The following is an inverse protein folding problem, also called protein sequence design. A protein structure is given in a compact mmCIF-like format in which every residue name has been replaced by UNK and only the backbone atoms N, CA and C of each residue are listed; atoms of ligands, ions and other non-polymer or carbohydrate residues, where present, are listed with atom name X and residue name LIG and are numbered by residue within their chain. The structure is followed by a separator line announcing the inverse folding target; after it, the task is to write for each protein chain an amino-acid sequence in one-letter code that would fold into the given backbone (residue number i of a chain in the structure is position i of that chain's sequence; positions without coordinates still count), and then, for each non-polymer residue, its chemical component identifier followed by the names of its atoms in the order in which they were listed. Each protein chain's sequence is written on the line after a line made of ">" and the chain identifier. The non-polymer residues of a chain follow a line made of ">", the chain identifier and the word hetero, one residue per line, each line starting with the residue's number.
data_IF_840582719043
#
_entry.id   IF_840582719043
#
_cell.length_a   1.000
_cell.length_b   1.000
_cell.length_c   1.000
_cell.angle_alpha   90.00
_cell.angle_beta   90.00
_cell.angle_gamma   90.00
#
_symmetry.space_group_name_H-M   'P 1'
#
loop_
_entity.id
_entity.type
_entity.pdbx_description
1 polymer ?
#
# COMPACT_ATOMS: atom_id res chain seq x y z
N UNK A 1 12.88 5.25 8.59
CA UNK A 1 12.54 5.76 7.62
C UNK A 1 11.35 6.23 7.96
N UNK A 2 11.61 7.61 8.21
CA UNK A 2 9.58 8.30 8.17
C UNK A 2 9.04 8.37 6.94
N UNK A 3 8.42 7.72 6.26
CA UNK A 3 7.70 7.80 4.98
C UNK A 3 6.82 8.20 4.98
N UNK A 4 6.01 8.45 4.30
CA UNK A 4 4.74 8.25 4.10
C UNK A 4 4.14 6.94 3.69
N UNK A 5 2.51 6.64 4.23
CA UNK A 5 2.37 4.90 4.21
C UNK A 5 1.71 4.75 2.94
N UNK A 6 1.54 5.40 1.93
CA UNK A 6 1.72 5.28 0.31
C UNK A 6 2.75 4.79 -0.15
N UNK A 7 4.36 5.20 0.09
CA UNK A 7 5.56 4.92 -0.85
C UNK A 7 5.85 3.13 0.24
N UNK A 8 5.05 2.87 1.35
CA UNK A 8 5.35 1.29 1.33
C UNK A 8 4.11 0.73 0.45
N UNK A 9 2.93 1.25 0.47
CA UNK A 9 1.64 0.59 -0.56
C UNK A 9 2.08 0.52 -1.63
N UNK A 10 2.76 1.35 -2.15
CA UNK A 10 3.71 1.64 -3.32
C UNK A 10 4.67 0.46 -3.94
N UNK A 11 6.03 0.87 -2.78
CA UNK A 11 6.39 -0.40 -3.13
C UNK A 11 6.35 -1.80 -2.77
N UNK A 12 5.33 -2.49 -2.27
CA UNK A 12 4.66 -3.66 -1.87
C UNK A 12 3.73 -3.92 -3.36
N UNK A 13 3.35 -2.59 -4.35
CA UNK A 13 2.76 -3.33 -6.14
C UNK A 13 3.52 -3.15 -6.66
N UNK A 14 5.12 -2.43 -6.65
CA UNK A 14 5.81 -2.53 -7.47
C UNK A 14 6.36 -3.62 -7.45
N UNK A 15 6.56 -4.08 -6.24
CA UNK A 15 7.24 -5.89 -5.94
C UNK A 15 6.27 -6.96 -6.69
N UNK A 16 5.00 -7.23 -6.24
CA UNK A 16 4.35 -8.06 -7.15
C UNK A 16 3.79 -7.78 -8.60
N UNK A 17 3.98 -6.55 -8.79
CA UNK A 17 3.56 -6.42 -10.89
C UNK A 17 4.98 -6.85 -10.96
N UNK A 18 5.83 -6.91 -10.70
CA UNK A 18 7.38 -7.00 -11.04
C UNK A 18 7.73 -8.60 -10.92
N UNK A 19 7.48 -9.10 -9.73
CA UNK A 19 7.42 -10.50 -9.18
C UNK A 19 6.07 -11.17 -10.67
N UNK A 20 5.24 -11.07 -10.67
CA UNK A 20 4.06 -11.52 -11.37
C UNK A 20 4.92 -11.66 -13.02
N UNK A 21 5.47 -10.66 -13.26
CA UNK A 21 5.90 -10.60 -14.81
C UNK A 21 7.68 -11.59 -14.90
N UNK A 22 8.40 -11.94 -13.95
CA UNK A 22 9.47 -12.04 -14.13
C UNK A 22 9.87 -13.58 -12.95
N UNK A 23 10.42 -14.35 -13.45
CA UNK A 23 10.60 -15.64 -12.54
C UNK A 23 12.29 -15.52 -12.14
N UNK A 24 11.85 -14.79 -10.61
CA UNK A 24 13.44 -14.34 -9.94
C UNK A 24 13.33 -15.43 -8.77
N UNK A 25 14.90 -15.58 -9.27
CA UNK A 25 15.56 -16.12 -7.99
C UNK A 25 15.50 -15.85 -6.85
N UNK A 26 15.63 -17.03 -5.76
CA UNK A 26 15.28 -15.98 -4.71
C UNK A 26 16.90 -15.28 -4.02
N UNK A 27 18.03 -15.45 -4.57
CA UNK A 27 18.85 -14.62 -4.37
C UNK A 27 18.66 -13.02 -4.85
N UNK A 28 17.87 -12.77 -5.48
CA UNK A 28 17.90 -11.55 -6.00
C UNK A 28 16.58 -10.85 -5.17
N UNK A 29 15.80 -11.18 -4.46
CA UNK A 29 14.91 -10.81 -3.46
C UNK A 29 15.10 -9.83 -3.13
N UNK A 30 15.78 -9.54 -2.24
CA UNK A 30 16.53 -8.67 -1.59
C UNK A 30 16.71 -7.21 -2.56
N UNK A 31 17.50 -7.67 -3.40
CA UNK A 31 17.70 -6.54 -4.07
C UNK A 31 16.79 -5.93 -4.96
N UNK A 32 15.87 -7.07 -5.35
CA UNK A 32 14.42 -6.65 -6.30
C UNK A 32 13.43 -5.36 -5.05
N UNK A 33 13.45 -6.11 -3.67
CA UNK A 33 12.48 -5.58 -2.86
C UNK A 33 13.20 -3.76 -2.87
N UNK A 34 14.53 -4.23 -2.09
CA UNK A 34 14.76 -2.34 -1.81
C UNK A 34 14.87 -1.95 -2.88
N UNK A 35 14.80 -2.19 -4.44
CA UNK A 35 14.97 -1.15 -5.43
C UNK A 35 13.54 -0.65 -5.51
N UNK A 36 12.26 -1.72 -5.18
CA UNK A 36 11.16 -1.33 -5.46
C UNK A 36 10.49 -0.21 -4.52
N UNK A 37 11.24 -0.25 -3.28
CA UNK A 37 11.52 0.51 -2.04
C UNK A 37 11.61 1.76 -2.80
N UNK A 38 13.14 2.10 -3.11
CA UNK A 38 13.55 3.20 -3.68
C UNK A 38 12.86 3.90 -4.63
N UNK A 39 12.59 2.78 -5.80
CA UNK A 39 11.41 3.46 -6.46
C UNK A 39 10.40 4.48 -6.68
N UNK A 40 9.42 3.97 -5.00
CA UNK A 40 8.21 4.16 -4.70
C UNK A 40 8.59 5.35 -3.86
N UNK A 41 10.21 5.71 -2.91
CA UNK A 41 10.32 6.69 -2.10
C UNK A 41 10.52 7.43 -3.45
N UNK A 42 11.11 7.33 -4.74
CA UNK A 42 11.14 8.91 -5.51
C UNK A 42 10.23 8.83 -5.88
N UNK A 43 8.89 8.14 -6.09
CA UNK A 43 7.68 8.59 -6.78
C UNK A 43 6.11 9.55 -5.73
N UNK A 44 7.03 9.16 -4.51
CA UNK A 44 5.57 9.32 -3.67
C UNK A 44 6.57 10.99 -3.05
N UNK A 45 7.60 10.43 -2.02
CA UNK A 45 8.46 11.36 -0.91
C UNK A 45 8.30 12.70 -1.81
N UNK A 46 8.93 13.57 -1.21
CA UNK A 46 9.55 15.13 -1.32
C UNK A 46 10.59 14.89 -2.00
N UNK A 47 11.72 15.81 -2.25
CA UNK A 47 13.15 15.57 -2.91
C UNK A 47 14.42 15.30 -1.69
N UNK A 48 14.01 16.04 -0.61
CA UNK A 48 14.23 16.29 0.65
C UNK A 48 14.27 15.07 1.50
N UNK A 49 13.58 14.40 1.47
CA UNK A 49 13.01 12.93 2.11
C UNK A 49 13.51 11.85 1.41
N UNK A 50 13.92 12.08 0.34
CA UNK A 50 14.41 10.40 -0.79
C UNK A 50 15.81 10.44 0.04
N UNK A 51 15.93 9.16 0.57
CA UNK A 51 17.31 8.73 0.66
C UNK A 51 18.35 8.74 0.02
N UNK A 52 19.53 8.85 0.69
CA UNK A 52 20.75 8.84 -0.38
C UNK A 52 21.20 7.68 -0.50
N UNK A 53 21.03 6.89 -1.88
CA UNK A 53 21.39 5.39 -2.32
C UNK A 53 21.83 4.61 -1.37
N UNK A 54 23.61 5.10 -1.04
CA UNK A 54 24.48 4.52 -0.67
C UNK A 54 24.05 4.53 1.41
N UNK A 55 22.94 5.28 1.72
CA UNK A 55 23.12 5.40 3.38
C UNK A 55 21.48 4.45 3.29
N UNK A 56 20.80 4.07 2.07
CA UNK A 56 19.76 3.61 1.94
C UNK A 56 20.27 2.07 2.04
N UNK A 57 21.17 1.89 1.06
CA UNK A 57 22.12 0.29 0.90
C UNK A 57 22.56 -0.41 2.21
N UNK A 58 23.47 0.67 3.06
CA UNK A 58 23.90 0.76 4.22
C UNK A 58 22.79 -0.12 5.50
N UNK A 59 22.17 0.72 5.55
CA UNK A 59 21.10 1.29 6.55
C UNK A 59 19.87 -0.03 6.25
N UNK A 60 19.11 -0.70 4.98
CA UNK A 60 18.39 -1.46 4.74
C UNK A 60 19.02 -3.02 5.34
N UNK A 61 20.28 -3.21 5.17
CA UNK A 61 21.03 -4.31 5.70
C UNK A 61 20.38 -5.25 4.65
N UNK A 62 20.18 -4.83 3.50
CA UNK A 62 19.52 -5.57 1.86
C UNK A 62 21.04 -6.58 1.22
N UNK A 63 22.29 -6.47 1.42
CA UNK A 63 23.79 -7.06 1.09
C UNK A 63 23.74 -6.60 -0.45
N UNK A 64 22.83 -5.36 -0.77
CA UNK A 64 23.35 -5.17 -2.08
C UNK A 64 24.27 -3.36 -2.30
N UNK A 65 25.21 -3.69 -3.08
CA UNK A 65 25.89 -2.19 -3.20
C UNK A 65 25.10 -1.44 -4.13
N UNK A 66 25.12 -0.12 -3.94
CA UNK A 66 23.90 0.71 -4.63
C UNK A 66 24.17 0.94 -6.44
N UNK A 67 25.58 0.23 -6.93
CA UNK A 67 25.48 -0.28 -8.23
C UNK A 67 24.14 -1.48 -8.51
N UNK A 68 24.10 -2.33 -7.44
CA UNK A 68 23.13 -3.47 -8.26
C UNK A 68 21.84 -2.97 -7.74
N UNK A 69 21.73 -2.06 -7.25
CA UNK A 69 20.08 -0.99 -6.90
C UNK A 69 19.99 -0.50 -7.53
N UNK A 70 20.68 0.07 -8.79
CA UNK A 70 20.73 1.06 -9.82
C UNK A 70 20.59 0.40 -11.06
N UNK A 71 21.02 -0.59 -10.91
CA UNK A 71 21.19 -1.66 -12.18
C UNK A 71 19.62 -2.23 -11.88
N UNK A 72 18.96 -2.54 -10.75
CA UNK A 72 17.83 -3.59 -10.37
C UNK A 72 16.83 -2.37 -10.90
N UNK A 73 16.45 -1.16 -10.24
CA UNK A 73 15.58 -0.49 -10.86
C UNK A 73 15.55 -0.21 -12.25
N UNK A 74 16.47 -0.14 -12.48
CA UNK A 74 16.62 -0.19 -14.46
C UNK A 74 16.25 -1.37 -14.71
N UNK A 75 15.93 -2.61 -14.31
CA UNK A 75 15.62 -3.70 -14.99
C UNK A 75 14.25 -3.83 -14.50
N UNK A 76 13.45 -3.37 -13.37
CA UNK A 76 12.26 -3.20 -12.99
C UNK A 76 11.73 -1.95 -13.56
N UNK A 77 12.22 -0.92 -14.04
CA UNK A 77 11.51 0.07 -14.85
C UNK A 77 11.04 -0.35 -16.46
N UNK A 78 12.08 -1.14 -17.08
CA UNK A 78 12.22 -1.76 -18.27
C UNK A 78 11.09 -2.44 -18.27
N UNK A 79 10.97 -3.63 -17.32
CA UNK A 79 10.04 -4.16 -16.84
C UNK A 79 8.81 -4.09 -17.10
N UNK A 80 8.34 -3.10 -16.23
CA UNK A 80 7.13 -2.14 -15.92
C UNK A 80 6.73 -1.31 -17.20
N UNK A 81 7.86 -0.93 -18.06
CA UNK A 81 7.12 -0.25 -19.07
C UNK A 81 7.35 1.03 -18.97
N UNK A 82 7.91 1.44 -17.56
CA UNK A 82 7.96 3.00 -17.02
C UNK A 82 6.86 3.26 -16.22
N UNK A 83 5.56 2.85 -16.79
CA UNK A 83 4.87 2.43 -15.70
C UNK A 83 4.79 2.28 -14.35
N UNK A 84 4.95 3.22 -13.48
CA UNK A 84 4.75 3.32 -11.38
C UNK A 84 3.35 3.85 -10.74
N UNK A 85 2.82 4.51 -12.34
CA UNK A 85 0.97 4.18 -11.98
C UNK A 85 0.69 3.24 -11.46
N UNK A 86 -0.29 3.12 -10.62
CA UNK A 86 -1.03 1.45 -10.49
C UNK A 86 -2.08 2.44 -9.00
N UNK A 87 -3.71 1.85 -8.88
CA UNK A 87 -3.94 1.94 -7.54
C UNK A 87 -3.48 1.05 -7.16
N UNK A 88 -3.21 1.47 -5.27
CA UNK A 88 -2.65 0.83 -4.16
C UNK A 88 -3.74 0.35 -3.70
N UNK A 89 -3.72 -0.70 -3.08
CA UNK A 89 -5.16 -1.27 -1.91
C UNK A 89 -5.01 -0.40 -0.71
N UNK A 90 -4.33 1.02 -0.91
CA UNK A 90 -4.24 2.17 0.21
C UNK A 90 -5.16 3.14 -0.21
N UNK A 91 -5.24 3.64 -1.93
CA UNK A 91 -6.01 4.34 -2.25
C UNK A 91 -7.33 3.67 -2.31
N UNK A 92 -7.54 2.51 -2.64
CA UNK A 92 -8.90 1.41 -2.28
C UNK A 92 -9.91 2.03 -1.16
N UNK A 93 -8.37 1.87 -0.16
CA UNK A 93 -8.98 2.23 1.52
C UNK A 93 -9.89 3.50 1.44
N UNK A 94 -9.16 4.30 0.73
CA UNK A 94 -8.98 6.06 1.48
C UNK A 94 -10.43 6.36 0.74
N UNK A 95 -10.50 5.35 -0.55
CA UNK A 95 -12.11 5.95 -1.34
C UNK A 95 -12.95 5.33 -0.65
N UNK A 96 -13.07 4.09 -0.40
CA UNK A 96 -13.85 3.50 0.53
C UNK A 96 -14.11 4.22 1.80
N UNK A 97 -13.74 4.56 2.80
CA UNK A 97 -13.72 5.44 3.67
C UNK A 97 -14.12 7.02 3.59
N UNK A 98 -13.88 7.44 2.40
CA UNK A 98 -14.43 8.70 1.60
C UNK A 98 -15.92 8.27 1.27
N UNK A 99 -16.15 7.55 0.84
CA UNK A 99 -17.41 6.95 0.07
C UNK A 99 -18.78 7.07 1.47
N UNK A 100 -17.77 5.63 2.87
CA UNK A 100 -18.80 5.25 3.77
C UNK A 100 -19.43 6.39 4.53
N UNK A 101 -18.51 7.41 4.60
CA UNK A 101 -18.78 8.90 5.37
C UNK A 101 -19.46 9.41 4.92
N UNK A 102 -19.44 9.65 3.53
CA UNK A 102 -20.66 10.52 2.87
C UNK A 102 -21.84 10.08 2.63
N UNK A 103 -21.98 8.49 2.45
CA UNK A 103 -23.37 7.64 2.89
C UNK A 103 -23.44 7.97 3.72
N UNK A 104 -22.70 7.73 5.10
CA UNK A 104 -23.54 6.99 6.43
C UNK A 104 -22.31 8.01 6.81
N UNK A 105 -22.71 9.78 7.43
CA UNK A 105 -22.25 10.44 8.18
C UNK A 105 -21.92 9.75 10.12
N UNK A 106 -23.18 9.39 10.19
CA UNK A 106 -23.12 9.06 11.80
C UNK A 106 -22.48 7.69 11.83
N UNK A 107 -21.49 7.20 11.03
CA UNK A 107 -20.49 6.22 11.20
C UNK A 107 -18.91 6.44 12.23
N UNK A 108 -18.89 8.12 12.06
CA UNK A 108 -18.06 9.24 13.49
C UNK A 108 -18.91 9.11 14.74
N UNK A 109 -20.26 9.11 14.37
CA UNK A 109 -20.66 10.11 15.68
C UNK A 109 -20.39 8.60 16.91
N UNK A 110 -20.55 7.49 16.39
CA UNK A 110 -20.40 6.35 17.28
C UNK A 110 -19.24 6.05 17.67
N UNK A 111 -18.33 6.99 17.14
CA UNK A 111 -16.70 6.83 17.91
C UNK A 111 -16.45 8.22 18.42
N UNK A 112 -16.91 8.39 19.28
CA UNK A 112 -17.12 10.08 20.44
C UNK A 112 -15.27 10.31 20.39
N UNK A 113 -14.14 9.66 20.18
CA UNK A 113 -12.54 9.98 20.05
C UNK A 113 -11.94 10.52 19.16
N UNK A 114 -12.86 9.91 18.01
CA UNK A 114 -11.89 9.32 17.24
C UNK A 114 -12.09 10.01 15.72
N UNK A 115 -11.54 11.24 15.25
CA UNK A 115 -11.97 11.78 13.95
C UNK A 115 -11.28 11.45 12.64
N UNK A 116 -12.33 11.87 11.36
CA UNK A 116 -12.28 10.78 10.32
C UNK A 116 -11.17 10.78 10.08
N UNK A 117 -9.45 11.60 10.20
CA UNK A 117 -8.31 11.66 9.96
C UNK A 117 -8.07 10.44 10.69
N UNK A 118 -8.13 10.61 11.88
CA UNK A 118 -7.41 9.71 12.85
C UNK A 118 -8.27 7.92 12.75
N UNK A 119 -9.02 7.86 12.22
CA UNK A 119 -9.80 6.81 11.60
C UNK A 119 -9.37 6.12 10.15
N UNK A 120 -8.90 7.07 9.30
CA UNK A 120 -8.43 6.33 8.28
C UNK A 120 -7.22 6.04 8.84
N UNK A 121 -6.25 6.46 9.53
CA UNK A 121 -4.63 6.37 9.69
C UNK A 121 -4.91 4.89 10.83
N UNK A 122 -5.94 4.75 11.40
CA UNK A 122 -5.91 3.30 12.25
C UNK A 122 -6.50 2.35 10.65
N UNK A 123 -7.42 2.45 9.79
CA UNK A 123 -7.09 1.76 8.90
C UNK A 123 -5.81 1.22 8.04
N UNK A 124 -5.25 2.80 7.72
CA UNK A 124 -4.07 2.63 7.26
C UNK A 124 -2.94 1.54 7.97
N UNK A 125 -2.67 1.52 9.00
CA UNK A 125 -2.11 0.64 9.66
C UNK A 125 -2.48 -0.83 9.61
N UNK A 126 -3.56 -1.27 9.53
CA UNK A 126 -4.23 -2.09 9.38
C UNK A 126 -3.95 -2.65 8.01
N UNK A 127 -4.08 -2.34 7.28
CA UNK A 127 -3.98 -2.28 5.86
C UNK A 127 -2.27 -2.80 5.67
N UNK A 128 -1.57 -1.73 6.27
CA UNK A 128 -0.43 -1.92 6.12
C UNK A 128 -0.25 -3.72 6.80
N UNK A 129 0.02 -3.73 7.99
CA UNK A 129 -0.08 -5.06 8.78
C UNK A 129 -0.80 -6.34 8.06
N UNK A 130 -1.65 -5.76 6.74
CA UNK A 130 -2.15 -7.00 6.18
C UNK A 130 -1.24 -7.50 4.93
N UNK A 131 -0.77 -6.35 4.20
CA UNK A 131 0.39 -6.44 3.16
C UNK A 131 2.40 -6.97 3.25
N UNK A 132 1.97 -6.93 5.19
CA UNK A 132 2.84 -7.61 5.79
C UNK A 132 3.40 -9.31 5.53
N UNK A 133 1.28 -9.46 5.35
CA UNK A 133 0.74 -10.97 5.56
C UNK A 133 0.85 -12.09 4.27
N UNK A 134 1.75 -12.75 3.60
CA UNK A 134 1.83 -13.77 2.24
C UNK A 134 0.71 -14.03 2.37
N UNK A 135 -0.14 -14.91 2.99
CA UNK A 135 -1.18 -15.53 3.06
C UNK A 135 -2.64 -14.18 2.53
N UNK A 136 -2.75 -12.98 2.66
CA UNK A 136 -3.71 -11.99 2.49
C UNK A 136 -3.00 -11.17 1.02
N UNK A 137 -1.92 -11.36 0.62
CA UNK A 137 -1.21 -10.81 -0.78
C UNK A 137 -2.02 -11.78 -1.93
N UNK A 138 -2.57 -12.69 -1.79
CA UNK A 138 -2.83 -13.65 -2.54
C UNK A 138 -4.64 -13.09 -3.19
N UNK A 139 -5.03 -11.66 -2.44
CA UNK A 139 -6.54 -10.95 -2.92
C UNK A 139 -5.83 -10.09 -3.30
N UNK A 140 -6.52 -9.54 -4.28
CA UNK A 140 -6.84 -7.96 -4.84
C UNK A 140 -6.99 -6.93 -3.59
N UNK A 141 -5.95 -6.04 -4.07
CA UNK A 141 -6.17 -4.88 -3.03
C UNK A 141 -6.93 -3.98 -2.62
N UNK A 142 -8.06 -4.29 -3.78
CA UNK A 142 -9.52 -3.70 -3.10
C UNK A 142 -10.10 -4.63 -2.32
N UNK A 143 -9.97 -5.84 -2.20
CA UNK A 143 -10.59 -6.79 -1.67
C UNK A 143 -10.42 -6.55 -0.03
N UNK A 144 -9.40 -6.75 -0.09
CA UNK A 144 -8.38 -6.25 1.44
C UNK A 144 -8.73 -4.67 2.38
N UNK A 145 -8.97 -3.97 1.22
CA UNK A 145 -9.27 -2.76 1.78
C UNK A 145 -10.43 -2.74 1.73
N UNK A 146 -11.53 -3.40 1.25
CA UNK A 146 -12.92 -3.38 1.53
C UNK A 146 -13.15 -4.15 2.75
N UNK A 147 -12.28 -5.22 2.97
CA UNK A 147 -12.78 -6.31 4.11
C UNK A 147 -12.59 -5.68 5.60
N UNK A 148 -11.15 -4.52 5.14
CA UNK A 148 -10.94 -3.75 6.18
C UNK A 148 -11.84 -2.90 6.74
N UNK A 149 -12.55 -2.12 5.72
CA UNK A 149 -13.13 -1.28 5.85
C UNK A 149 -14.98 -1.79 6.98
N UNK A 150 -15.00 -3.38 5.72
CA UNK A 150 -16.74 -3.60 6.58
C UNK A 150 -16.18 -4.32 8.09
N UNK A 151 -15.27 -4.40 8.58
CA UNK A 151 -14.75 -5.36 9.48
C UNK A 151 -15.19 -3.97 10.65
N UNK A 152 -15.04 -2.81 10.07
CA UNK A 152 -14.66 -1.66 11.41
C UNK A 152 -16.60 -1.23 11.29
N UNK A 153 -16.92 -1.31 10.14
CA UNK A 153 -18.64 -0.52 10.13
C UNK A 153 -19.21 -1.47 10.56
N UNK A 154 -18.89 -2.91 10.57
CA UNK A 154 -19.87 -4.07 11.23
C UNK A 154 -19.94 -3.73 12.57
N UNK A 155 -18.76 -3.12 13.25
CA UNK A 155 -18.57 -2.71 15.17
C UNK A 155 -19.37 -1.66 15.33
N UNK A 156 -20.09 -0.37 14.16
CA UNK A 156 -20.12 0.89 14.55
C UNK A 156 -21.33 1.10 14.24
N UNK A 157 -21.97 -0.06 13.13
CA UNK A 157 -23.89 -0.02 12.66
C UNK A 157 -24.61 -0.70 12.19
N UNK A 158 -26.06 -1.16 12.84
CA UNK A 158 -26.59 -2.15 12.69
C UNK A 158 -26.99 -2.73 11.49
N UNK A 159 -26.83 -1.75 10.17
CA UNK A 159 -26.93 -1.85 9.10
C UNK A 159 -25.75 -1.35 8.01
N UNK A 160 -24.65 -2.01 8.67
CA UNK A 160 -23.14 -2.31 7.98
C UNK A 160 -23.44 -3.02 6.69
N UNK A 161 -23.65 -4.16 6.19
CA UNK A 161 -24.17 -4.80 5.38
C UNK A 161 -24.86 -4.00 3.73
N UNK A 162 -25.93 -3.07 4.16
CA UNK A 162 -26.52 -2.79 3.11
C UNK A 162 -25.14 -1.25 2.76
N UNK A 163 -24.56 -0.63 3.48
CA UNK A 163 -23.44 -0.03 3.09
C UNK A 163 -22.39 -0.50 1.96
N UNK A 164 -22.01 -2.01 3.11
CA UNK A 164 -20.86 -2.44 1.81
C UNK A 164 -21.43 -3.19 1.19
N UNK A 165 -22.43 -3.67 0.91
CA UNK A 165 -23.15 -3.97 -0.63
C UNK A 165 -23.17 -3.04 -2.02
N UNK A 166 -23.35 -1.35 -1.12
CA UNK A 166 -23.05 -0.42 -1.60
C UNK A 166 -21.76 -0.20 -2.40
N UNK A 167 -20.73 -0.40 -1.23
CA UNK A 167 -19.67 -0.01 -2.06
C UNK A 167 -18.77 -1.12 -3.01
N UNK A 168 -19.29 -2.01 -2.52
CA UNK A 168 -18.89 -3.08 -3.45
C UNK A 168 -19.41 -2.87 -4.82
N UNK A 169 -20.79 -2.27 -5.19
CA UNK A 169 -21.25 -1.82 -6.50
C UNK A 169 -20.10 -0.74 -6.65
N UNK A 170 -19.68 -0.19 -6.55
CA UNK A 170 -19.26 1.07 -6.80
C UNK A 170 -17.26 0.67 -7.00
N UNK A 171 -16.95 -0.63 -6.57
CA UNK A 171 -15.73 -1.10 -6.65
C UNK A 171 -15.39 -1.46 -7.77
N UNK A 172 -16.49 -2.01 -8.61
CA UNK A 172 -17.03 -2.92 -10.00
C UNK A 172 -16.27 -2.30 -11.01
#
# INVERSE_FOLDING_TARGET
>A
FHLYPETLSLAVCLLDRFLAAVKARPKYLNCIAISCFFLATKTIEEDEKIPVLKILARDSFCGCSPAEIRRMEKIILDKLNWDLHMATPLDFLHIFHAVALSTRPQLLTSLPKVNPSQHVALLTKHLLHCLACYQLLQFKGSMLALAIVSLEVEKLIPDWLALIIELLHKAQ
#
